data_IF_774128587698
#
_entry.id   IF_774128587698
#
_cell.length_a   1.000
_cell.length_b   1.000
_cell.length_c   1.000
_cell.angle_alpha   90.00
_cell.angle_beta   90.00
_cell.angle_gamma   90.00
#
_symmetry.space_group_name_H-M   'P 1'
#
loop_
_entity.id
_entity.type
_entity.pdbx_description
1 polymer ?
#
# COMPACT_ATOMS: atom_id res chain seq x y z
N UNK A 1 -21.26 1.89 18.94
CA UNK A 1 -21.74 2.75 17.91
C UNK A 1 -22.37 1.86 16.88
N UNK A 2 -21.29 0.12 16.40
CA UNK A 2 -21.75 -0.10 15.47
C UNK A 2 -21.53 -1.67 16.27
N UNK A 3 -22.19 -2.04 16.73
CA UNK A 3 -21.98 -3.70 17.76
C UNK A 3 -22.08 -4.81 17.10
N UNK A 4 -22.81 -4.63 16.16
CA UNK A 4 -22.75 -5.83 15.16
C UNK A 4 -21.99 -5.21 13.92
N UNK A 5 -21.11 -4.91 13.50
CA UNK A 5 -20.18 -4.31 12.63
C UNK A 5 -18.47 -4.76 12.40
N UNK A 6 -18.53 -5.83 11.62
CA UNK A 6 -17.01 -6.31 11.42
C UNK A 6 -16.14 -4.50 10.93
N UNK A 7 -14.86 -5.02 11.55
CA UNK A 7 -13.82 -4.18 11.38
C UNK A 7 -12.38 -4.40 10.33
N UNK A 8 -13.01 -4.19 9.30
CA UNK A 8 -11.23 -4.38 8.32
C UNK A 8 -10.40 -3.38 8.44
N UNK A 9 -9.16 -3.61 8.35
CA UNK A 9 -8.08 -2.55 8.03
C UNK A 9 -7.16 -2.71 6.80
N UNK A 10 -7.31 -2.15 5.64
CA UNK A 10 -6.66 -1.93 4.81
C UNK A 10 -5.31 -1.05 4.32
N UNK A 11 -4.50 -1.38 4.64
CA UNK A 11 -3.48 -0.53 4.48
C UNK A 11 -3.18 -0.53 2.79
N UNK A 12 -2.89 1.11 2.57
CA UNK A 12 -2.20 1.53 1.06
C UNK A 12 -1.13 1.84 1.95
N UNK A 13 -0.06 1.36 0.88
CA UNK A 13 0.94 2.08 0.97
C UNK A 13 1.54 3.23 0.21
N UNK A 14 2.30 4.11 0.48
CA UNK A 14 2.53 5.60 -0.33
C UNK A 14 2.61 5.51 -1.75
N UNK A 15 2.64 6.40 -2.37
CA UNK A 15 2.94 6.44 -3.88
C UNK A 15 3.97 5.51 -4.53
N UNK A 16 5.41 5.86 -3.84
CA UNK A 16 6.57 5.39 -4.10
C UNK A 16 6.97 4.12 -3.67
N UNK A 17 5.79 3.30 -2.84
CA UNK A 17 5.93 1.92 -2.09
C UNK A 17 4.86 1.24 -2.65
N UNK A 18 4.45 1.83 -3.80
CA UNK A 18 3.20 1.07 -4.26
C UNK A 18 3.48 0.73 -5.77
N UNK A 19 4.98 0.79 -6.35
CA UNK A 19 5.92 0.06 -6.98
C UNK A 19 6.79 -0.39 -6.59
N UNK A 20 7.30 -1.86 -7.44
CA UNK A 20 8.65 -2.12 -7.35
C UNK A 20 9.82 -1.72 -7.71
N UNK A 21 10.98 -1.17 -6.83
CA UNK A 21 11.69 -0.24 -6.90
C UNK A 21 13.14 -1.01 -7.29
N UNK A 22 13.74 -0.84 -8.57
CA UNK A 22 14.80 -1.84 -9.34
C UNK A 22 15.99 -1.03 -9.23
N UNK A 23 15.75 0.74 -8.51
CA UNK A 23 17.08 1.24 -8.50
C UNK A 23 17.76 1.33 -7.05
N UNK A 24 18.75 1.64 -6.96
CA UNK A 24 19.33 2.06 -5.05
C UNK A 24 18.63 3.66 -4.88
N UNK A 25 18.32 4.39 -6.04
CA UNK A 25 18.31 5.22 -5.55
C UNK A 25 16.93 6.03 -6.65
N UNK A 26 15.87 6.57 -5.83
CA UNK A 26 14.41 6.78 -6.20
C UNK A 26 14.58 8.99 -6.21
N UNK A 27 14.06 9.25 -7.24
CA UNK A 27 13.79 10.74 -7.14
C UNK A 27 12.08 11.06 -6.86
N UNK A 28 12.06 11.56 -5.87
CA UNK A 28 10.06 11.70 -5.32
C UNK A 28 10.33 13.56 -5.50
N UNK A 29 9.49 13.69 -6.11
CA UNK A 29 9.00 14.93 -6.39
C UNK A 29 7.77 15.35 -5.21
N UNK A 30 8.84 16.09 -3.82
CA UNK A 30 7.89 17.29 -3.38
C UNK A 30 6.90 18.41 -3.58
N UNK A 31 5.75 18.13 -2.54
CA UNK A 31 4.94 18.85 -2.61
C UNK A 31 5.28 20.34 -3.23
N UNK A 32 6.68 20.78 -2.88
CA UNK A 32 7.28 22.09 -3.41
C UNK A 32 8.06 22.15 -4.48
N UNK A 33 8.10 20.63 -5.02
CA UNK A 33 8.43 20.80 -6.54
C UNK A 33 9.63 20.78 -6.77
N UNK A 34 10.73 20.23 -5.57
CA UNK A 34 12.04 19.90 -5.57
C UNK A 34 12.85 18.87 -5.64
N UNK A 35 12.96 17.86 -6.08
CA UNK A 35 13.10 16.60 -6.52
C UNK A 35 14.23 16.04 -5.86
N UNK A 36 14.00 15.53 -4.91
CA UNK A 36 14.50 14.44 -3.77
C UNK A 36 15.46 13.32 -3.95
N UNK A 37 16.27 12.92 -3.86
CA UNK A 37 17.17 11.16 -3.91
C UNK A 37 17.15 11.12 -3.16
N UNK A 38 16.49 9.75 -2.63
CA UNK A 38 16.01 9.35 -1.71
C UNK A 38 16.95 7.67 -1.61
N UNK A 39 17.69 7.45 -1.09
CA UNK A 39 18.02 6.01 -0.95
C UNK A 39 16.78 4.79 -0.77
N UNK A 40 17.09 3.99 -1.95
CA UNK A 40 15.81 2.95 -2.04
C UNK A 40 15.31 1.85 -0.94
N UNK A 41 16.32 1.36 -0.41
CA UNK A 41 16.29 0.67 0.71
C UNK A 41 15.96 1.34 2.11
N UNK A 42 15.76 2.77 2.08
CA UNK A 42 15.64 3.58 3.04
C UNK A 42 14.26 4.23 2.78
N UNK A 43 13.34 3.89 2.06
CA UNK A 43 11.94 4.03 1.46
C UNK A 43 10.93 2.27 1.86
N UNK A 44 11.87 1.42 1.22
CA UNK A 44 11.72 0.45 1.63
C UNK A 44 11.59 -0.15 3.23
N UNK A 45 12.18 0.16 4.05
CA UNK A 45 12.47 0.14 5.27
C UNK A 45 11.30 0.71 5.96
N UNK A 46 11.41 1.99 5.88
CA UNK A 46 10.24 2.99 6.16
C UNK A 46 8.77 2.05 6.06
N UNK A 47 8.54 1.80 4.92
CA UNK A 47 6.94 1.36 4.64
C UNK A 47 6.97 -0.08 5.33
N UNK A 48 8.00 -0.82 5.52
CA UNK A 48 7.79 -2.06 6.32
C UNK A 48 7.52 -1.74 7.89
N UNK A 49 7.91 -0.39 8.62
CA UNK A 49 7.81 0.10 9.88
C UNK A 49 6.83 0.62 10.43
N UNK A 50 6.31 1.61 8.99
CA UNK A 50 4.55 1.98 8.79
C UNK A 50 3.72 0.54 8.90
N UNK A 51 3.73 -0.15 8.00
CA UNK A 51 3.03 -1.32 7.85
C UNK A 51 3.12 -2.41 9.52
N UNK A 52 3.77 -2.58 9.80
CA UNK A 52 4.16 -2.96 10.80
C UNK A 52 3.53 -2.85 12.21
N UNK A 53 3.53 -1.52 12.34
CA UNK A 53 2.68 -0.47 13.73
C UNK A 53 1.50 -0.61 13.66
N UNK A 54 1.17 -0.77 12.34
CA UNK A 54 -0.68 -0.68 11.66
C UNK A 54 -0.88 -2.03 12.53
N UNK A 55 -0.72 -3.07 11.51
CA UNK A 55 -0.69 -4.68 11.63
C UNK A 55 -0.31 -4.91 13.55
N UNK A 56 0.54 -4.29 14.30
CA UNK A 56 0.56 -4.46 15.62
C UNK A 56 -0.64 -3.77 16.33
N UNK A 57 -1.07 -2.90 15.97
CA UNK A 57 -2.69 -1.94 16.51
C UNK A 57 -3.80 -3.00 16.00
N UNK A 58 -3.24 -3.34 14.93
CA UNK A 58 -4.88 -4.72 14.13
C UNK A 58 -5.11 -5.45 14.94
N UNK A 59 -3.62 -6.35 16.06
CA UNK A 59 -3.35 -7.30 16.25
C UNK A 59 -4.04 -7.33 17.90
N UNK A 60 -3.86 -6.17 18.14
CA UNK A 60 -4.32 -5.47 20.03
C UNK A 60 -5.13 -4.73 19.60
N UNK A 61 -6.39 -4.97 18.80
CA UNK A 61 -7.76 -4.20 18.88
C UNK A 61 -8.75 -5.94 18.13
N UNK A 62 -8.05 -6.99 17.94
CA UNK A 62 -8.39 -7.81 17.65
C UNK A 62 -9.63 -7.70 16.19
N UNK A 63 -8.88 -6.57 15.35
CA UNK A 63 -9.18 -6.49 13.91
C UNK A 63 -8.63 -7.17 12.72
N UNK A 64 -9.29 -7.38 11.91
CA UNK A 64 -8.88 -7.84 10.33
C UNK A 64 -7.49 -6.96 10.01
N UNK A 65 -6.63 -7.01 9.10
CA UNK A 65 -5.73 -6.60 8.86
C UNK A 65 -5.18 -6.82 7.37
N UNK A 66 -5.09 -6.14 6.43
CA UNK A 66 -5.12 -6.75 5.47
C UNK A 66 -3.69 -5.50 4.18
N UNK A 67 -3.13 -6.27 3.89
CA UNK A 67 -1.81 -4.92 3.27
C UNK A 67 -1.73 -5.32 1.84
N UNK A 68 -2.59 -4.40 1.06
CA UNK A 68 -2.62 -3.83 -0.09
C UNK A 68 -1.81 -4.34 -1.02
N UNK A 69 -0.19 -4.08 -0.91
CA UNK A 69 0.71 -3.47 -1.27
C UNK A 69 1.25 -4.50 -2.25
N UNK A 70 0.94 -5.60 -2.67
CA UNK A 70 1.37 -6.66 -3.24
C UNK A 70 0.29 -6.61 -4.74
N UNK A 71 -0.69 -6.21 -4.50
CA UNK A 71 -1.50 -6.12 -5.88
C UNK A 71 -1.31 -5.12 -6.40
N UNK A 72 -0.78 -3.29 -5.59
CA UNK A 72 -0.44 -2.12 -6.02
C UNK A 72 0.40 -2.63 -6.94
N UNK A 73 1.44 -3.26 -6.40
CA UNK A 73 2.66 -3.61 -7.05
C UNK A 73 2.99 -4.38 -8.21
N UNK A 74 1.96 -5.41 -8.54
CA UNK A 74 1.61 -6.23 -9.54
C UNK A 74 0.79 -5.38 -10.30
N UNK A 75 -0.46 -4.52 -9.96
CA UNK A 75 -0.68 -3.14 -10.76
C UNK A 75 0.20 -2.91 -11.74
N UNK A 76 1.07 -1.77 -11.06
CA UNK A 76 2.38 -1.07 -11.09
C UNK A 76 3.08 -1.52 -12.23
N UNK A 77 3.73 -2.55 -12.03
CA UNK A 77 4.73 -3.26 -13.05
C UNK A 77 4.19 -3.65 -14.54
N UNK A 78 2.00 -3.56 -14.94
CA UNK A 78 1.99 -3.32 -15.62
C UNK A 78 1.80 -2.11 -16.52
N UNK A 79 1.63 -0.92 -15.70
CA UNK A 79 1.28 0.14 -16.12
C UNK A 79 1.21 1.18 -14.45
N UNK A 80 1.26 2.74 -15.04
CA UNK A 80 0.83 3.67 -14.00
C UNK A 80 -0.06 3.55 -13.48
N UNK A 81 -0.08 3.42 -11.50
CA UNK A 81 -1.44 3.39 -11.09
C UNK A 81 -1.42 4.75 -10.10
N UNK A 82 -0.91 5.92 -10.85
CA UNK A 82 -1.15 7.73 -9.95
C UNK A 82 -0.91 8.03 -11.61
N UNK A 83 -1.25 9.57 -11.36
CA UNK A 83 -1.18 10.30 -12.57
C UNK A 83 -1.78 9.96 -13.70
N UNK A 84 -1.85 10.88 -14.72
CA UNK A 84 -0.58 11.69 -15.03
C UNK A 84 -1.01 12.99 -14.64
N UNK A 85 -2.15 13.30 -14.47
CA UNK A 85 -3.04 14.79 -13.54
C UNK A 85 -2.58 14.99 -12.25
N UNK A 86 -2.34 13.85 -11.64
CA UNK A 86 -2.06 13.82 -10.05
C UNK A 86 -1.48 12.72 -9.49
N UNK A 87 -0.14 12.69 -9.39
CA UNK A 87 0.94 11.80 -9.12
C UNK A 87 1.23 11.31 -7.52
N UNK A 88 0.00 12.25 -6.46
CA UNK A 88 -0.10 11.82 -5.37
C UNK A 88 -1.07 10.87 -5.43
N UNK A 89 -2.43 11.01 -5.59
CA UNK A 89 -3.27 9.94 -6.04
C UNK A 89 -3.30 8.93 -7.14
N UNK A 90 -4.09 7.93 -6.68
CA UNK A 90 -4.44 6.73 -7.64
C UNK A 90 -5.17 7.21 -8.53
N UNK A 91 -4.51 6.43 -10.04
CA UNK A 91 -5.38 6.46 -11.37
C UNK A 91 -6.66 5.46 -11.37
N UNK A 92 -7.45 5.15 -12.48
CA UNK A 92 -8.52 4.55 -12.39
C UNK A 92 -7.50 2.85 -11.98
N UNK A 93 -6.54 2.56 -12.72
CA UNK A 93 -5.96 1.38 -12.71
C UNK A 93 -5.39 1.24 -10.93
N UNK A 94 -4.92 2.25 -9.99
CA UNK A 94 -4.53 1.88 -9.14
C UNK A 94 -6.35 1.91 -8.27
N UNK A 95 -6.87 2.41 -8.34
CA UNK A 95 -8.22 2.17 -7.82
C UNK A 95 -8.65 0.77 -8.04
N UNK A 96 -8.59 -0.11 -9.07
CA UNK A 96 -9.78 -0.86 -9.73
C UNK A 96 -8.59 -1.68 -8.94
N UNK A 97 -6.98 -1.79 -8.69
CA UNK A 97 -6.56 -3.25 -7.56
C UNK A 97 -6.75 -2.87 -6.43
N UNK A 98 -7.00 -2.10 -5.81
CA UNK A 98 -7.48 -1.57 -5.13
C UNK A 98 -9.11 -2.64 -4.38
N UNK A 99 -9.58 -2.01 -5.38
CA UNK A 99 -10.99 -2.96 -5.36
C UNK A 99 -11.03 -4.51 -5.53
N UNK A 100 -9.94 -4.87 -6.52
CA UNK A 100 -9.55 -6.39 -6.58
C UNK A 100 -9.06 -7.25 -5.14
N UNK A 101 -8.09 -6.25 -4.41
CA UNK A 101 -7.41 -6.52 -3.50
C UNK A 101 -8.36 -6.95 -2.45
N UNK A 102 -9.48 -5.86 -2.29
CA UNK A 102 -10.52 -5.96 -0.78
C UNK A 102 -11.44 -6.83 -1.47
N UNK A 103 -11.77 -7.05 -2.88
CA UNK A 103 -13.08 -8.37 -3.22
C UNK A 103 -12.10 -9.54 -2.63
N UNK A 104 -10.91 -9.62 -3.14
CA UNK A 104 -10.30 -11.19 -2.60
C UNK A 104 -10.14 -11.09 -1.07
N UNK A 105 -9.63 -10.07 -0.56
CA UNK A 105 -10.12 -10.62 0.55
C UNK A 105 -11.59 -11.13 1.29
N UNK A 106 -12.47 -9.79 0.96
CA UNK A 106 -13.57 -10.36 1.54
C UNK A 106 -14.42 -11.96 0.81
N UNK A 107 -13.94 -12.26 -0.44
CA UNK A 107 -14.01 -13.54 -0.58
C UNK A 107 -13.31 -14.74 -0.38
N UNK A 108 -12.24 -14.48 0.25
CA UNK A 108 -11.54 -16.15 0.67
C UNK A 108 -11.07 -15.40 2.19
N UNK A 109 -11.42 -14.90 2.88
CA UNK A 109 -11.19 -14.55 4.38
C UNK A 109 -9.95 -15.12 5.03
N UNK A 110 -9.55 -16.35 4.24
CA UNK A 110 -8.79 -17.65 4.95
C UNK A 110 -7.44 -17.02 4.59
N UNK A 111 -7.34 -16.73 3.32
CA UNK A 111 -6.08 -16.66 2.18
C UNK A 111 -5.17 -14.99 3.44
N UNK A 112 -4.45 -15.64 4.44
CA UNK A 112 -3.85 -14.92 5.07
C UNK A 112 -2.74 -14.05 4.82
N UNK A 113 -3.47 -12.44 4.42
CA UNK A 113 -2.44 -11.74 4.14
C UNK A 113 -2.18 -11.16 5.45
N UNK A 114 -1.70 -11.41 6.63
CA UNK A 114 -1.49 -10.87 7.63
C UNK A 114 -0.21 -10.30 7.72
N UNK A 115 0.71 -10.33 6.99
CA UNK A 115 2.27 -10.40 6.68
C UNK A 115 2.40 -8.88 5.82
N UNK A 116 3.22 -7.76 6.07
CA UNK A 116 3.60 -6.80 5.41
C UNK A 116 4.34 -7.26 3.98
N UNK A 117 4.21 -6.87 3.18
CA UNK A 117 5.22 -6.83 1.63
C UNK A 117 6.30 -6.49 2.06
N UNK A 118 7.48 -7.00 1.56
CA UNK A 118 8.30 -6.76 1.69
C UNK A 118 9.42 -6.17 0.77
#
# INVERSE_FOLDING_TARGET
LFPDSEVHIFYLPSTTSSYEIISHFTSINSDMGIPSIINSDLLSKRHLEVCRKILKTAKKLNVSFFDTTPFLREAGAKGYIHGPKDWAHFNESGYKAISDSISEFLLYPNKHYQNCAT
#
